data_IF_678666276869
#
_entry.id   IF_678666276869
#
_cell.length_a   1.000
_cell.length_b   1.000
_cell.length_c   1.000
_cell.angle_alpha   90.00
_cell.angle_beta   90.00
_cell.angle_gamma   90.00
#
_symmetry.space_group_name_H-M   'P 1'
#
loop_
_entity.id
_entity.type
_entity.pdbx_description
1 polymer ?
#
# COMPACT_ATOMS: atom_id res chain seq x y z
N UNK A 1 -27.00 -32.48 27.94
CA UNK A 1 -26.76 -33.83 28.05
C UNK A 1 -27.76 -34.55 27.68
N UNK A 2 -26.84 -35.52 26.44
CA UNK A 2 -27.93 -36.46 25.53
C UNK A 2 -26.74 -37.08 24.68
N UNK A 3 -25.73 -38.15 25.38
CA UNK A 3 -25.14 -38.81 24.65
C UNK A 3 -25.64 -39.93 23.82
N UNK A 4 -26.95 -40.68 22.98
CA UNK A 4 -26.29 -42.30 22.94
C UNK A 4 -26.17 -42.18 21.42
N UNK A 5 -25.28 -43.40 21.16
CA UNK A 5 -25.01 -44.36 19.83
C UNK A 5 -24.62 -43.53 18.81
N UNK A 6 -23.32 -42.89 18.77
CA UNK A 6 -22.79 -42.76 17.15
C UNK A 6 -21.48 -44.08 17.12
N UNK A 7 -21.77 -45.05 17.31
CA UNK A 7 -21.04 -45.94 17.35
C UNK A 7 -21.23 -47.65 16.52
N UNK A 8 -22.10 -47.51 15.70
CA UNK A 8 -22.56 -48.04 14.67
C UNK A 8 -23.69 -47.55 13.39
N UNK A 9 -22.33 -47.21 12.33
CA UNK A 9 -22.44 -46.96 11.28
C UNK A 9 -21.14 -47.47 10.14
N UNK A 10 -21.74 -48.50 10.12
CA UNK A 10 -21.28 -49.94 8.90
C UNK A 10 -20.54 -49.07 7.52
N UNK A 11 -19.32 -49.75 7.32
CA UNK A 11 -18.42 -48.76 5.89
C UNK A 11 -19.18 -48.90 5.03
N UNK A 12 -20.24 -48.89 4.60
CA UNK A 12 -20.84 -48.72 3.05
C UNK A 12 -21.61 -47.68 2.59
N UNK A 13 -22.07 -46.74 3.60
CA UNK A 13 -22.98 -45.78 3.17
C UNK A 13 -22.51 -44.55 3.12
N UNK A 14 -21.04 -44.16 2.72
CA UNK A 14 -20.52 -42.79 2.54
C UNK A 14 -20.46 -42.99 0.95
N UNK A 15 -21.22 -42.87 0.47
CA UNK A 15 -21.05 -42.37 -1.38
C UNK A 15 -21.98 -41.06 -1.51
N UNK A 16 -22.78 -40.33 0.23
CA UNK A 16 -23.39 -39.24 -0.70
C UNK A 16 -22.96 -38.66 0.91
N UNK A 17 -22.04 -37.93 0.93
CA UNK A 17 -22.44 -36.98 2.37
C UNK A 17 -22.37 -35.53 1.38
N UNK A 18 -24.03 -35.37 1.67
CA UNK A 18 -24.35 -34.20 0.95
C UNK A 18 -23.86 -33.24 2.02
N UNK A 19 -22.41 -32.67 1.67
CA UNK A 19 -22.35 -31.63 2.39
C UNK A 19 -22.80 -30.32 2.33
N UNK A 20 -24.58 -30.26 1.98
CA UNK A 20 -25.14 -29.30 2.33
C UNK A 20 -25.88 -28.98 3.94
N UNK A 21 -25.75 -30.25 4.35
CA UNK A 21 -26.21 -29.53 5.65
C UNK A 21 -25.60 -29.34 7.26
N UNK A 22 -24.33 -29.20 6.98
CA UNK A 22 -23.93 -28.65 8.20
C UNK A 22 -23.46 -26.88 8.52
N UNK A 23 -24.93 -26.42 9.24
CA UNK A 23 -25.45 -25.40 9.77
C UNK A 23 -23.88 -25.48 10.78
N UNK A 24 -23.07 -24.42 10.57
CA UNK A 24 -21.95 -24.14 11.77
C UNK A 24 -22.57 -23.42 12.77
N UNK A 25 -22.61 -23.51 14.07
CA UNK A 25 -23.07 -22.42 15.04
C UNK A 25 -21.69 -21.97 15.81
N UNK A 26 -21.71 -20.85 16.19
CA UNK A 26 -20.52 -20.26 16.19
C UNK A 26 -19.88 -20.21 17.31
N UNK A 27 -19.37 -21.77 17.96
CA UNK A 27 -18.31 -22.31 18.71
C UNK A 27 -16.69 -22.38 18.37
N UNK A 28 -15.88 -21.25 18.26
CA UNK A 28 -14.41 -21.86 17.69
C UNK A 28 -14.06 -23.62 18.25
N UNK A 29 -14.08 -23.36 19.58
CA UNK A 29 -13.82 -25.02 20.18
C UNK A 29 -14.05 -26.44 19.38
N UNK A 30 -15.72 -26.27 18.85
CA UNK A 30 -15.98 -27.61 18.18
C UNK A 30 -15.20 -27.21 16.69
N UNK A 31 -15.15 -25.88 16.63
CA UNK A 31 -14.16 -25.82 14.72
C UNK A 31 -12.99 -26.41 14.51
N UNK A 32 -12.29 -26.21 16.14
CA UNK A 32 -10.94 -27.10 16.28
C UNK A 32 -10.75 -28.37 16.57
N UNK A 33 -12.12 -28.50 17.00
CA UNK A 33 -12.02 -30.12 17.22
C UNK A 33 -13.05 -31.46 15.72
N UNK A 34 -13.50 -30.22 14.84
CA UNK A 34 -13.95 -30.96 13.91
C UNK A 34 -12.52 -30.55 12.74
N UNK A 35 -12.12 -29.89 13.02
CA UNK A 35 -10.55 -29.76 12.28
C UNK A 35 -9.71 -30.96 12.64
N UNK A 36 -10.06 -31.16 13.89
CA UNK A 36 -8.63 -32.82 14.23
C UNK A 36 -9.10 -33.57 13.50
N UNK A 37 -10.14 -34.18 13.76
CA UNK A 37 -11.24 -34.70 13.62
C UNK A 37 -10.97 -35.81 11.95
N UNK A 38 -11.42 -34.65 11.19
CA UNK A 38 -11.11 -34.30 9.44
C UNK A 38 -9.67 -34.78 9.65
N UNK A 39 -8.88 -33.88 9.90
CA UNK A 39 -7.24 -34.20 9.69
C UNK A 39 -7.12 -35.50 9.97
N UNK A 40 -7.56 -36.21 11.27
CA UNK A 40 -7.00 -37.57 11.64
C UNK A 40 -7.48 -38.78 10.63
N UNK A 41 -8.70 -38.38 10.07
CA UNK A 41 -9.68 -39.27 9.25
C UNK A 41 -8.69 -39.37 7.57
N UNK A 42 -8.15 -37.70 7.22
CA UNK A 42 -7.81 -37.58 6.05
C UNK A 42 -6.26 -38.30 5.98
N UNK A 43 -5.45 -38.21 6.79
CA UNK A 43 -4.22 -39.11 7.17
C UNK A 43 -4.22 -40.52 6.87
N UNK A 44 -5.09 -40.94 6.86
CA UNK A 44 -5.42 -42.98 6.92
C UNK A 44 -6.04 -43.10 5.74
N UNK A 45 -6.63 -42.15 4.82
CA UNK A 45 -6.75 -42.64 3.35
C UNK A 45 -5.78 -41.35 2.57
N UNK A 46 -4.53 -41.92 1.80
CA UNK A 46 -3.44 -41.45 0.82
C UNK A 46 -4.27 -40.24 0.15
N UNK A 47 -4.64 -39.23 0.43
CA UNK A 47 -5.28 -38.21 -0.34
C UNK A 47 -3.74 -36.81 -0.28
N UNK A 48 -4.15 -36.54 -1.61
CA UNK A 48 -3.14 -35.71 -2.12
C UNK A 48 -2.62 -34.38 -1.59
N UNK A 49 -1.44 -33.95 -1.46
CA UNK A 49 -1.63 -32.58 -0.01
C UNK A 49 -2.26 -31.67 -0.74
N UNK A 50 -2.22 -31.30 -1.80
CA UNK A 50 -3.32 -29.93 -2.31
C UNK A 50 -4.95 -30.60 -1.79
N UNK A 51 -5.62 -31.28 -2.07
CA UNK A 51 -6.86 -31.49 -1.31
C UNK A 51 -6.82 -31.11 0.00
N UNK A 52 -6.13 -31.64 1.25
CA UNK A 52 -5.54 -31.00 2.39
C UNK A 52 -5.65 -30.00 2.81
N UNK A 53 -4.26 -29.14 1.73
CA UNK A 53 -4.36 -27.50 1.66
C UNK A 53 -5.64 -26.97 1.40
N UNK A 54 -6.29 -27.25 0.82
CA UNK A 54 -7.26 -26.76 0.22
C UNK A 54 -8.26 -26.61 1.20
N UNK A 55 -8.74 -28.04 1.92
CA UNK A 55 -9.52 -27.94 3.28
C UNK A 55 -9.04 -27.48 4.70
N UNK A 56 -7.98 -26.92 4.88
CA UNK A 56 -7.25 -26.00 5.80
C UNK A 56 -7.53 -24.83 5.45
N UNK A 57 -7.18 -24.42 4.37
CA UNK A 57 -7.89 -23.29 3.86
C UNK A 57 -9.19 -22.78 3.82
N UNK A 58 -9.83 -23.74 3.90
CA UNK A 58 -11.60 -23.56 4.02
C UNK A 58 -11.90 -23.87 5.54
N UNK A 59 -10.82 -24.26 6.45
CA UNK A 59 -11.08 -24.18 7.95
C UNK A 59 -10.78 -22.42 8.29
N UNK A 60 -9.67 -22.18 8.00
CA UNK A 60 -8.90 -20.93 8.52
C UNK A 60 -9.05 -19.57 7.17
N UNK A 61 -10.24 -19.48 6.73
CA UNK A 61 -10.46 -18.30 5.62
C UNK A 61 -9.83 -17.23 6.13
N UNK A 62 -9.65 -16.70 6.97
CA UNK A 62 -9.40 -15.33 8.06
C UNK A 62 -7.80 -15.22 8.05
N UNK A 63 -6.95 -16.16 7.86
CA UNK A 63 -5.40 -16.66 8.10
C UNK A 63 -5.24 -16.36 6.46
N UNK A 64 -5.95 -17.06 5.60
CA UNK A 64 -5.77 -16.88 4.39
C UNK A 64 -6.02 -15.26 3.61
N UNK A 65 -7.12 -14.84 4.02
CA UNK A 65 -7.55 -13.49 3.34
C UNK A 65 -5.88 -12.56 4.00
N UNK A 66 -6.09 -12.86 5.11
CA UNK A 66 -4.42 -11.89 5.92
C UNK A 66 -3.50 -12.24 4.83
N UNK A 67 -2.95 -13.43 4.46
CA UNK A 67 -1.63 -13.60 3.66
C UNK A 67 -1.78 -13.13 2.42
N UNK A 68 -3.24 -13.24 1.73
CA UNK A 68 -2.92 -12.49 0.60
C UNK A 68 -3.69 -11.10 0.74
N UNK A 69 -3.98 -10.67 1.30
CA UNK A 69 -3.47 -8.76 1.43
C UNK A 69 -2.60 -8.09 1.67
N UNK A 70 -1.60 -9.29 2.81
CA UNK A 70 0.04 -8.82 3.09
C UNK A 70 0.46 -8.96 1.08
N UNK A 71 0.55 -9.88 0.84
CA UNK A 71 0.77 -10.38 -0.63
C UNK A 71 0.54 -9.03 -1.54
N UNK A 72 -1.00 -9.05 -1.57
CA UNK A 72 -1.19 -7.22 -2.02
C UNK A 72 -1.20 -6.17 -1.95
N UNK A 73 -0.81 -6.30 -0.67
CA UNK A 73 0.09 -4.89 -0.21
C UNK A 73 1.43 -4.93 -0.39
N UNK A 74 2.06 -6.06 -0.09
CA UNK A 74 3.49 -6.19 -1.11
C UNK A 74 3.75 -5.53 -1.91
N UNK A 75 2.89 -6.23 -3.05
CA UNK A 75 2.62 -5.73 -4.44
C UNK A 75 2.32 -4.50 -4.80
N UNK A 76 1.48 -3.86 -4.02
CA UNK A 76 1.32 -2.01 -3.93
C UNK A 76 2.38 -1.69 -3.62
N UNK A 77 3.29 -1.75 -2.06
CA UNK A 77 4.14 -1.47 -2.00
C UNK A 77 5.32 -1.38 -3.31
N UNK A 78 5.60 -2.68 -3.67
CA UNK A 78 6.76 -2.84 -5.10
C UNK A 78 6.26 -1.90 -6.28
N UNK A 79 4.53 -1.85 -6.61
CA UNK A 79 4.03 -0.79 -7.20
C UNK A 79 4.66 0.91 -7.38
N UNK A 80 4.23 0.97 -5.95
CA UNK A 80 4.48 2.19 -5.41
C UNK A 80 6.04 2.21 -5.89
N UNK A 81 7.20 1.75 -5.62
CA UNK A 81 8.69 1.74 -4.96
C UNK A 81 9.25 1.53 -6.21
N UNK A 82 8.85 1.02 -7.26
CA UNK A 82 9.39 0.78 -8.82
C UNK A 82 8.82 1.78 -9.67
N UNK A 83 7.20 2.14 -9.69
CA UNK A 83 6.40 2.46 -10.77
C UNK A 83 6.60 4.17 -10.34
N UNK A 84 6.12 4.41 -9.16
CA UNK A 84 6.27 6.15 -9.27
C UNK A 84 7.73 6.85 -9.10
N UNK A 85 8.14 6.61 -7.65
CA UNK A 85 9.46 6.90 -7.82
C UNK A 85 10.36 6.93 -8.77
N UNK A 86 10.30 5.79 -9.32
CA UNK A 86 11.76 5.39 -9.98
C UNK A 86 11.74 6.29 -11.49
N UNK A 87 10.43 5.52 -12.00
CA UNK A 87 9.77 6.26 -13.14
C UNK A 87 10.09 7.93 -13.04
N UNK A 88 9.61 8.38 -12.08
CA UNK A 88 9.58 10.05 -11.82
C UNK A 88 10.98 10.59 -11.72
N UNK A 89 11.89 9.91 -11.11
CA UNK A 89 13.41 9.81 -10.60
C UNK A 89 13.85 9.71 -12.28
N UNK A 90 14.01 8.84 -12.97
CA UNK A 90 14.08 8.89 -14.58
C UNK A 90 13.61 9.59 -15.52
N UNK A 91 12.33 10.01 -15.21
CA UNK A 91 11.77 11.12 -16.24
C UNK A 91 12.97 12.56 -15.62
N UNK A 92 12.71 12.61 -14.11
CA UNK A 92 13.53 14.03 -14.25
C UNK A 92 15.05 13.84 -14.76
N UNK A 93 15.82 13.02 -13.95
CA UNK A 93 17.45 12.63 -14.84
C UNK A 93 17.34 13.10 -16.38
N UNK A 94 16.58 12.27 -17.19
CA UNK A 94 16.51 12.71 -18.43
C UNK A 94 16.13 13.78 -18.83
N UNK A 95 15.50 14.64 -17.87
CA UNK A 95 14.65 16.03 -18.74
C UNK A 95 16.33 17.04 -18.13
N UNK A 96 16.49 16.79 -16.99
CA UNK A 96 17.92 17.55 -16.62
C UNK A 96 19.29 17.15 -16.97
N UNK A 97 18.98 15.94 -18.25
CA UNK A 97 20.24 15.61 -18.70
C UNK A 97 20.89 16.23 -20.19
N UNK A 98 19.56 16.92 -20.63
CA UNK A 98 19.53 18.10 -21.62
C UNK A 98 20.30 19.13 -21.15
N UNK A 99 19.52 20.15 -19.69
CA UNK A 99 20.58 20.75 -19.58
C UNK A 99 22.05 20.47 -19.03
N UNK A 100 22.50 19.52 -18.24
CA UNK A 100 23.30 18.67 -17.63
C UNK A 100 24.64 18.51 -18.80
N UNK A 101 24.58 18.02 -20.03
CA UNK A 101 25.19 17.98 -20.86
C UNK A 101 25.73 19.35 -21.49
N UNK A 102 24.86 20.38 -21.53
CA UNK A 102 25.62 21.83 -22.24
C UNK A 102 26.63 21.91 -20.98
N UNK A 103 26.39 21.88 -19.48
CA UNK A 103 26.86 22.27 -17.82
C UNK A 103 28.45 21.21 -17.95
N UNK A 104 28.29 19.95 -18.32
CA UNK A 104 29.39 18.90 -18.71
C UNK A 104 30.56 18.87 -19.70
N UNK A 105 30.18 19.63 -20.51
CA UNK A 105 31.07 19.84 -21.94
C UNK A 105 31.89 20.76 -21.65
N UNK A 106 32.01 22.09 -20.36
CA UNK A 106 32.60 23.15 -19.55
C UNK A 106 33.51 22.90 -18.88
N UNK A 107 33.34 21.26 -18.07
CA UNK A 107 33.69 21.24 -16.53
C UNK A 107 34.69 19.86 -16.66
N UNK A 108 35.42 20.10 -15.51
CA UNK A 108 36.86 19.28 -15.27
C UNK A 108 36.65 17.79 -14.76
N UNK A 109 37.29 17.03 -14.26
CA UNK A 109 37.08 15.85 -14.68
C UNK A 109 36.30 15.41 -12.89
N UNK A 110 36.46 16.60 -11.77
CA UNK A 110 36.28 16.51 -10.54
C UNK A 110 35.08 16.88 -10.45
N UNK A 111 34.33 17.55 -11.61
CA UNK A 111 32.99 18.00 -11.25
C UNK A 111 32.22 17.00 -11.51
N UNK A 112 32.67 15.87 -12.30
CA UNK A 112 31.92 14.93 -12.91
C UNK A 112 31.75 14.21 -11.81
N UNK A 113 32.61 13.76 -10.67
CA UNK A 113 32.34 12.71 -9.82
C UNK A 113 31.76 13.27 -8.45
N UNK A 114 31.22 14.62 -8.15
CA UNK A 114 30.89 15.50 -7.72
C UNK A 114 29.31 15.82 -8.20
N UNK A 115 29.19 15.73 -9.31
CA UNK A 115 27.44 15.37 -10.00
C UNK A 115 27.35 14.05 -9.61
N UNK A 116 28.04 12.70 -9.91
CA UNK A 116 27.39 11.27 -10.24
C UNK A 116 27.10 11.40 -8.23
N UNK A 117 27.90 11.74 -7.63
CA UNK A 117 27.40 11.78 -6.03
C UNK A 117 26.40 12.32 -5.87
N UNK A 118 26.28 13.45 -6.15
CA UNK A 118 25.02 14.33 -6.04
C UNK A 118 23.83 13.35 -6.68
N UNK A 119 23.80 13.10 -7.72
CA UNK A 119 23.13 12.21 -8.79
C UNK A 119 22.37 10.42 -7.77
N UNK A 120 23.33 10.35 -7.17
CA UNK A 120 22.77 9.33 -6.10
C UNK A 120 22.66 10.03 -4.72
N UNK A 121 22.72 10.50 -4.61
CA UNK A 121 22.14 10.88 -3.15
C UNK A 121 20.62 11.03 -3.56
N UNK A 122 20.11 12.31 -4.57
CA UNK A 122 18.70 12.06 -5.11
C UNK A 122 17.75 11.19 -5.43
N UNK A 123 18.86 10.29 -5.96
CA UNK A 123 17.63 8.50 -5.96
C UNK A 123 17.13 8.48 -4.26
N UNK A 124 18.27 8.62 -3.23
CA UNK A 124 17.30 8.17 -2.09
C UNK A 124 16.75 8.94 -1.34
N UNK A 125 16.97 10.82 -1.54
CA UNK A 125 16.02 11.51 -0.99
C UNK A 125 14.52 11.41 -1.35
N UNK A 126 13.51 11.49 -0.61
CA UNK A 126 11.81 11.43 -0.69
C UNK A 126 11.68 12.66 -1.53
N UNK A 127 12.37 13.29 -2.18
CA UNK A 127 11.98 14.27 -3.36
C UNK A 127 12.00 13.58 -4.84
N UNK A 128 11.17 13.78 -5.87
CA UNK A 128 10.90 14.11 -7.35
C UNK A 128 11.52 15.00 -8.22
N UNK A 129 11.39 16.36 -7.80
CA UNK A 129 11.98 17.74 -8.46
C UNK A 129 13.78 16.99 -7.67
N UNK A 130 14.77 17.60 -8.76
CA UNK A 130 15.65 17.49 -8.73
C UNK A 130 16.40 19.09 -8.70
N UNK A 131 17.30 19.22 -7.43
CA UNK A 131 18.02 20.12 -7.24
C UNK A 131 19.31 20.32 -7.12
N UNK A 132 20.30 20.77 -7.56
CA UNK A 132 21.78 20.86 -7.64
C UNK A 132 22.47 21.04 -5.94
N UNK A 133 22.00 21.39 -5.18
CA UNK A 133 22.07 21.75 -4.11
C UNK A 133 21.13 21.55 -3.06
N UNK A 134 20.71 20.22 -2.38
CA UNK A 134 19.66 20.15 -1.54
C UNK A 134 20.03 20.60 -0.64
N UNK A 135 19.54 21.63 0.46
CA UNK A 135 19.71 21.87 2.10
C UNK A 135 19.71 20.74 2.78
N UNK A 136 20.62 20.13 3.67
CA UNK A 136 20.70 19.64 4.39
C UNK A 136 20.57 20.17 5.81
N UNK A 137 19.77 19.44 6.45
CA UNK A 137 19.99 19.22 8.04
C UNK A 137 21.50 19.72 8.97
N UNK A 138 21.72 20.95 9.23
CA UNK A 138 22.65 20.63 10.12
C UNK A 138 22.95 20.31 11.02
N UNK A 139 21.98 19.92 11.61
CA UNK A 139 21.81 19.12 13.19
C UNK A 139 22.38 17.75 13.00
N UNK A 140 22.69 17.18 14.21
CA UNK A 140 23.02 16.06 14.48
C UNK A 140 21.46 14.75 13.56
N UNK A 141 21.74 13.37 13.65
CA UNK A 141 20.64 12.81 13.32
C UNK A 141 19.97 12.60 14.56
N UNK A 142 18.29 12.93 14.68
CA UNK A 142 17.57 12.64 15.61
C UNK A 142 16.84 11.36 15.68
N UNK A 143 17.72 10.89 16.71
CA UNK A 143 17.73 9.31 16.92
C UNK A 143 16.45 9.58 17.41
N UNK A 144 15.65 9.93 18.33
CA UNK A 144 14.86 9.92 19.43
C UNK A 144 13.30 9.72 18.36
N UNK A 145 13.05 11.21 17.81
CA UNK A 145 12.42 11.64 16.42
C UNK A 145 12.43 10.40 15.63
N UNK A 146 13.38 9.47 14.82
CA UNK A 146 13.76 8.20 14.55
C UNK A 146 12.72 7.25 14.82
N UNK A 147 13.19 6.95 16.07
CA UNK A 147 12.44 5.84 16.43
C UNK A 147 11.08 5.87 16.88
N UNK A 148 10.63 7.28 17.72
CA UNK A 148 9.31 7.36 17.54
C UNK A 148 8.28 7.19 16.63
N UNK A 149 8.95 8.33 15.14
CA UNK A 149 8.10 7.77 14.07
C UNK A 149 8.53 6.58 13.55
N UNK A 150 9.26 5.48 13.70
CA UNK A 150 9.85 3.99 13.11
C UNK A 150 8.44 3.41 14.35
N UNK A 151 8.40 3.67 15.15
CA UNK A 151 7.26 2.64 15.99
C UNK A 151 5.97 3.37 15.98
N UNK A 152 5.55 4.70 15.59
CA UNK A 152 4.39 4.82 15.09
C UNK A 152 3.79 4.42 13.99
N UNK A 153 4.66 4.45 12.52
CA UNK A 153 4.87 3.45 11.71
C UNK A 153 3.90 2.29 11.55
N UNK A 154 4.73 1.63 12.33
CA UNK A 154 4.58 0.35 12.53
C UNK A 154 3.41 0.18 13.37
N UNK A 155 3.00 0.84 14.17
CA UNK A 155 1.25 1.12 15.11
C UNK A 155 0.27 1.05 13.74
N UNK A 156 0.78 2.29 12.80
CA UNK A 156 -0.31 2.56 12.08
C UNK A 156 -0.35 1.41 10.77
N UNK A 157 0.66 0.56 10.80
CA UNK A 157 0.57 -0.55 9.70
C UNK A 157 -0.28 -1.66 10.83
N UNK A 158 0.22 -2.04 11.79
CA UNK A 158 -0.96 -2.76 12.63
C UNK A 158 -2.14 -3.08 12.77
N UNK A 159 -2.53 -1.20 12.85
CA UNK A 159 -3.99 -0.74 12.92
C UNK A 159 -4.83 -1.61 11.65
N UNK A 160 -3.97 -1.36 10.66
CA UNK A 160 -4.27 -1.38 9.14
C UNK A 160 -4.80 -2.73 9.29
N UNK A 161 -3.77 -3.76 9.27
CA UNK A 161 -3.84 -5.38 9.71
C UNK A 161 -5.24 -5.22 10.15
N UNK A 162 -5.86 -5.21 11.45
CA UNK A 162 -6.03 -5.01 12.33
C UNK A 162 -7.48 -5.12 11.55
N UNK A 163 -7.41 -3.70 11.35
CA UNK A 163 -9.03 -3.25 10.07
C UNK A 163 -9.16 -4.08 9.20
N UNK A 164 -8.59 -4.56 8.29
CA UNK A 164 -8.92 -5.82 7.39
C UNK A 164 -9.40 -6.85 7.78
N UNK A 165 -8.34 -7.52 8.90
CA UNK A 165 -8.93 -8.93 9.90
C UNK A 165 -10.16 -9.02 10.51
N UNK A 166 -10.60 -7.56 10.85
CA UNK A 166 -11.62 -7.46 12.04
C UNK A 166 -13.07 -7.22 10.53
N UNK A 167 -12.78 -6.47 9.67
CA UNK A 167 -13.93 -5.45 8.59
C UNK A 167 -14.15 -6.88 7.28
N UNK A 168 -13.62 -7.58 6.87
CA UNK A 168 -13.39 -8.20 5.95
C UNK A 168 -14.49 -9.30 6.13
N UNK A 169 -14.54 -10.34 6.93
CA UNK A 169 -15.73 -11.02 7.69
C UNK A 169 -16.81 -10.05 7.06
N UNK A 170 -17.27 -9.24 8.04
CA UNK A 170 -18.55 -8.51 7.80
C UNK A 170 -18.94 -8.15 5.99
N UNK A 171 -17.99 -8.09 5.71
CA UNK A 171 -17.79 -7.61 4.00
C UNK A 171 -18.33 -8.80 3.22
N UNK A 172 -17.84 -9.84 3.70
CA UNK A 172 -18.59 -11.06 3.04
C UNK A 172 -19.30 -11.77 3.01
N UNK A 173 -19.82 -11.19 4.63
CA UNK A 173 -21.54 -11.37 4.78
C UNK A 173 -22.71 -10.86 4.25
N UNK A 174 -22.08 -9.29 4.01
CA UNK A 174 -23.14 -8.23 3.43
C UNK A 174 -23.24 -8.70 1.97
N UNK A 175 -22.22 -9.28 1.37
CA UNK A 175 -21.99 -9.54 -0.08
C UNK A 175 -22.86 -11.35 0.00
N UNK A 176 -23.04 -11.51 0.78
CA UNK A 176 -23.51 -13.55 0.73
C UNK A 176 -25.24 -12.93 1.21
N UNK A 177 -25.56 -12.26 1.75
CA UNK A 177 -26.71 -11.65 1.71
C UNK A 177 -27.36 -10.88 0.88
N UNK A 178 -26.65 -10.55 -0.44
CA UNK A 178 -27.29 -9.76 -1.39
C UNK A 178 -28.09 -8.19 -0.71
N UNK A 179 -27.97 -7.53 -0.13
CA UNK A 179 -28.28 -6.78 0.34
C UNK A 179 -27.32 -5.42 -0.12
N UNK A 180 -27.73 -4.38 -1.29
CA UNK A 180 -26.86 -3.40 -2.00
C UNK A 180 -26.65 -2.75 -1.06
N UNK A 181 -27.45 -1.76 0.01
CA UNK A 181 -27.13 -0.77 1.08
C UNK A 181 -26.21 -1.12 1.72
N UNK A 182 -26.07 -2.46 2.39
CA UNK A 182 -25.21 -2.42 3.39
C UNK A 182 -23.56 -3.05 2.43
N UNK A 183 -23.86 -3.74 1.43
CA UNK A 183 -23.04 -3.82 0.94
C UNK A 183 -22.04 -2.35 0.28
N UNK A 184 -22.49 -1.93 -0.04
CA UNK A 184 -21.84 -0.19 -0.40
C UNK A 184 -21.73 0.18 0.95
N UNK A 185 -22.58 0.65 1.83
CA UNK A 185 -22.04 0.95 3.41
C UNK A 185 -20.46 0.68 3.73
N UNK A 186 -20.74 -0.94 4.02
CA UNK A 186 -19.54 -1.77 4.55
C UNK A 186 -18.22 -1.32 3.66
N UNK A 187 -18.35 -1.28 2.59
CA UNK A 187 -17.12 -1.38 1.04
C UNK A 187 -16.86 0.32 1.29
N UNK A 188 -17.68 1.44 1.20
CA UNK A 188 -17.14 2.42 1.65
C UNK A 188 -16.59 3.25 3.20
N UNK A 189 -17.23 2.55 4.19
CA UNK A 189 -16.37 2.54 5.39
C UNK A 189 -14.93 1.90 5.26
N UNK A 190 -14.87 0.92 4.58
CA UNK A 190 -13.88 0.23 4.44
C UNK A 190 -12.55 1.12 4.03
N UNK A 191 -12.89 1.47 2.52
CA UNK A 191 -12.10 2.48 1.89
C UNK A 191 -11.64 3.93 2.59
N UNK A 192 -12.68 4.11 2.93
CA UNK A 192 -12.46 5.96 3.96
C UNK A 192 -11.36 5.25 4.73
N UNK A 193 -11.36 4.56 5.19
CA UNK A 193 -10.89 4.27 6.66
C UNK A 193 -9.15 3.61 6.25
N UNK A 194 -9.31 2.60 5.20
CA UNK A 194 -8.04 2.74 4.42
C UNK A 194 -7.10 3.07 4.04
N UNK A 195 -7.73 4.23 3.57
CA UNK A 195 -6.99 5.03 2.60
C UNK A 195 -6.30 6.40 3.14
N UNK A 196 -6.85 6.46 4.51
CA UNK A 196 -6.64 6.93 5.66
C UNK A 196 -5.00 6.76 6.44
N UNK A 197 -5.67 5.27 6.36
CA UNK A 197 -4.22 4.78 7.14
C UNK A 197 -3.09 4.43 6.28
N UNK A 198 -3.37 4.31 4.97
CA UNK A 198 -2.58 4.51 4.17
C UNK A 198 -1.69 5.80 3.59
N UNK A 199 -2.62 6.67 3.66
CA UNK A 199 -1.96 7.87 3.58
C UNK A 199 -1.18 8.18 4.73
N UNK A 200 -1.51 8.16 6.26
CA UNK A 200 -0.60 8.36 7.09
C UNK A 200 0.85 7.44 7.30
N UNK A 201 0.34 5.79 6.85
CA UNK A 201 1.64 4.86 6.69
C UNK A 201 2.53 5.36 5.60
N UNK A 202 1.72 5.99 4.53
CA UNK A 202 3.39 6.53 3.28
C UNK A 202 3.83 7.77 4.15
N UNK A 203 2.58 9.01 3.95
CA UNK A 203 3.13 10.09 4.20
C UNK A 203 4.23 10.74 5.33
N UNK A 204 2.87 10.35 6.70
CA UNK A 204 3.38 10.74 7.67
C UNK A 204 4.74 9.76 8.54
N UNK A 205 4.45 8.63 7.99
CA UNK A 205 5.47 7.39 8.81
C UNK A 205 6.65 7.49 7.42
N UNK A 206 6.67 6.73 6.20
CA UNK A 206 7.81 6.31 5.61
C UNK A 206 8.33 7.61 4.98
N UNK A 207 7.72 8.00 4.16
CA UNK A 207 8.51 9.83 4.32
C UNK A 207 9.16 10.79 4.69
N UNK A 208 8.63 10.59 6.15
CA UNK A 208 9.36 11.39 7.26
C UNK A 208 10.49 10.18 7.75
N UNK A 209 10.54 9.55 7.75
CA UNK A 209 11.83 8.44 7.71
C UNK A 209 13.12 8.09 7.37
N UNK A 210 12.68 7.90 6.07
CA UNK A 210 13.20 8.44 4.72
C UNK A 210 14.18 9.96 4.94
N UNK A 211 13.33 10.82 5.38
CA UNK A 211 13.64 12.54 5.39
C UNK A 211 14.58 12.20 6.39
N UNK A 212 14.49 11.66 7.34
CA UNK A 212 15.25 11.60 8.43
C UNK A 212 17.07 10.92 8.39
N UNK A 213 16.65 9.82 7.64
CA UNK A 213 17.82 8.75 7.16
C UNK A 213 18.54 9.76 5.88
N UNK A 214 18.18 10.21 5.15
CA UNK A 214 18.73 11.16 4.21
C UNK A 214 19.45 12.32 4.79
N UNK A 215 18.56 12.64 5.95
CA UNK A 215 18.65 14.22 6.77
C UNK A 215 18.54 15.19 5.77
N UNK A 216 17.30 15.02 4.77
CA UNK A 216 16.34 16.18 4.28
C UNK A 216 15.48 16.84 5.02
N UNK A 217 15.55 18.35 4.71
CA UNK A 217 15.18 19.13 6.04
C UNK A 217 13.80 19.06 5.30
N UNK A 218 13.68 19.33 4.56
CA UNK A 218 11.84 19.79 3.91
C UNK A 218 11.18 18.11 4.15
N UNK A 219 10.14 18.74 5.07
CA UNK A 219 9.15 17.22 5.37
C UNK A 219 8.07 17.88 4.89
N UNK A 220 7.66 18.88 4.34
CA UNK A 220 6.01 19.43 3.85
C UNK A 220 6.12 18.36 2.75
N UNK A 221 5.94 16.77 2.73
CA UNK A 221 5.06 16.43 2.09
C UNK A 221 3.51 16.38 1.67
N UNK A 222 2.93 16.54 2.54
CA UNK A 222 1.80 16.89 2.48
C UNK A 222 1.60 18.31 2.80
N UNK A 223 0.25 19.12 2.59
CA UNK A 223 -0.55 19.87 3.53
C UNK A 223 -1.99 19.94 4.21
N UNK A 224 -2.58 21.01 4.61
CA UNK A 224 -4.18 20.85 5.83
C UNK A 224 -4.98 20.40 3.99
N UNK A 225 -4.88 19.33 3.34
CA UNK A 225 -5.70 19.15 2.49
C UNK A 225 -7.42 18.77 2.91
N UNK A 226 -7.50 18.25 4.02
CA UNK A 226 -8.61 18.16 4.62
C UNK A 226 -9.52 19.29 4.70
N UNK A 227 -8.89 20.71 4.38
CA UNK A 227 -9.46 21.86 4.86
C UNK A 227 -9.42 22.64 3.30
N UNK A 228 -9.29 21.83 2.29
CA UNK A 228 -9.32 22.12 1.04
C UNK A 228 -11.00 22.54 0.53
N UNK A 229 -10.93 23.59 -0.05
CA UNK A 229 -12.38 23.91 -0.38
C UNK A 229 -12.70 23.27 -2.02
N UNK A 230 -11.64 23.36 -3.18
CA UNK A 230 -11.24 22.94 -4.27
C UNK A 230 -10.98 21.62 -4.46
N UNK A 231 -11.20 21.19 -5.66
CA UNK A 231 -10.44 20.14 -5.86
C UNK A 231 -9.02 20.31 -6.13
N UNK A 232 -8.90 21.62 -6.82
CA UNK A 232 -7.54 21.95 -7.27
C UNK A 232 -6.09 22.51 -5.86
N UNK A 233 -7.12 22.79 -4.93
CA UNK A 233 -6.13 23.20 -3.49
C UNK A 233 -5.98 21.47 -2.83
N UNK A 234 -7.11 20.85 -3.21
CA UNK A 234 -6.42 19.37 -2.34
C UNK A 234 -5.80 18.61 -2.90
N UNK A 235 -6.00 18.62 -4.78
CA UNK A 235 -4.71 18.23 -5.17
C UNK A 235 -3.24 18.37 -4.90
N UNK A 236 -3.18 19.80 -5.20
CA UNK A 236 -2.06 20.35 -4.28
C UNK A 236 -1.39 19.66 -3.00
N UNK A 237 -2.42 20.36 -2.08
CA UNK A 237 -1.57 20.02 -0.38
C UNK A 237 -1.86 18.32 -0.19
N UNK A 238 -2.58 17.29 -1.13
CA UNK A 238 -2.58 15.83 -0.64
C UNK A 238 -1.17 14.94 -1.23
N UNK A 239 -0.89 15.44 -2.26
CA UNK A 239 0.40 14.94 -2.28
C UNK A 239 1.83 16.01 -3.20
N UNK A 240 1.94 16.73 -1.97
CA UNK A 240 3.07 17.78 -2.19
C UNK A 240 4.15 17.42 -3.14
N UNK A 241 4.87 16.63 -3.17
CA UNK A 241 6.20 15.93 -3.67
C UNK A 241 5.79 15.63 -5.24
N UNK A 242 4.47 15.15 -5.90
CA UNK A 242 3.97 14.93 -6.75
C UNK A 242 3.82 16.19 -7.86
N UNK A 243 2.81 16.85 -6.84
CA UNK A 243 1.86 17.81 -7.87
C UNK A 243 3.09 19.23 -7.79
N UNK A 244 4.71 19.42 -6.72
CA UNK A 244 5.66 19.99 -7.31
C UNK A 244 6.46 19.68 -8.69
N UNK A 245 6.33 18.44 -8.77
CA UNK A 245 7.15 17.57 -9.88
C UNK A 245 6.03 18.08 -11.30
N UNK A 246 5.15 17.57 -11.22
CA UNK A 246 4.45 18.14 -11.98
C UNK A 246 3.99 19.23 -12.83
N UNK A 247 3.96 19.97 -11.42
CA UNK A 247 4.06 21.54 -11.82
C UNK A 247 5.22 22.01 -12.34
N UNK A 248 6.78 21.69 -11.77
CA UNK A 248 7.99 21.90 -12.63
C UNK A 248 7.89 20.84 -14.02
N UNK A 249 7.57 20.02 -14.29
CA UNK A 249 8.06 19.27 -15.55
C UNK A 249 6.91 19.55 -16.63
N UNK A 250 5.84 19.56 -16.40
CA UNK A 250 4.54 19.07 -16.96
C UNK A 250 4.07 20.85 -17.58
N UNK A 251 3.22 21.24 -16.26
CA UNK A 251 2.58 22.35 -16.15
C UNK A 251 4.05 23.63 -16.99
N UNK A 252 4.92 23.67 -16.60
CA UNK A 252 5.34 24.87 -17.28
C UNK A 252 6.42 24.64 -18.37
N UNK A 253 6.46 22.76 -18.42
CA UNK A 253 6.78 22.64 -19.91
C UNK A 253 6.17 23.07 -21.43
N UNK A 254 4.34 22.82 -21.10
CA UNK A 254 3.60 23.23 -21.63
C UNK A 254 3.25 24.58 -21.99
N UNK A 255 3.25 25.38 -20.58
CA UNK A 255 3.25 26.61 -21.01
C UNK A 255 4.32 27.21 -21.72
N UNK A 256 5.29 27.08 -22.03
CA UNK A 256 6.58 27.22 -23.04
C UNK A 256 6.32 26.80 -24.26
N UNK A 257 5.78 25.32 -24.45
CA UNK A 257 5.28 25.26 -25.68
C UNK A 257 3.60 25.62 -26.59
N UNK A 258 2.96 25.68 -25.32
CA UNK A 258 1.45 26.05 -25.91
C UNK A 258 1.75 27.80 -25.65
N UNK A 259 1.59 29.01 -26.31
CA UNK A 259 2.14 30.20 -25.91
C UNK A 259 1.35 30.67 -25.09
N UNK A 260 1.30 31.13 -24.02
CA UNK A 260 0.77 31.48 -22.10
C UNK A 260 -0.93 32.36 -22.45
N UNK A 261 -1.32 31.97 -23.33
CA UNK A 261 -2.68 31.65 -23.51
C UNK A 261 -3.81 30.96 -23.47
N UNK A 262 -3.56 29.73 -23.23
CA UNK A 262 -4.32 28.33 -22.94
C UNK A 262 -3.66 27.61 -21.74
N UNK A 263 -3.92 28.48 -20.42
CA UNK A 263 -3.95 27.50 -19.19
C UNK A 263 -4.69 26.82 -19.10
N UNK A 264 -5.61 26.68 -19.72
CA UNK A 264 -6.82 25.61 -19.27
C UNK A 264 -6.12 24.28 -20.14
N UNK A 265 -5.73 24.26 -20.94
CA UNK A 265 -4.88 23.10 -21.37
C UNK A 265 -4.15 22.63 -20.83
N UNK A 266 -3.25 23.74 -20.33
CA UNK A 266 -2.10 23.27 -19.64
C UNK A 266 -2.56 22.71 -18.49
N UNK A 267 -3.56 22.81 -17.75
CA UNK A 267 -3.97 22.40 -16.72
C UNK A 267 -4.22 21.04 -16.66
N UNK A 268 -5.41 20.99 -17.54
CA UNK A 268 -5.85 19.66 -18.34
C UNK A 268 -4.85 18.58 -18.40
N UNK A 269 -3.78 18.66 -19.42
CA UNK A 269 -2.56 17.70 -19.61
C UNK A 269 -1.75 16.95 -18.26
N UNK A 270 -2.30 18.30 -17.36
CA UNK A 270 -1.69 18.18 -15.85
C UNK A 270 -2.05 16.97 -15.12
N UNK A 271 -3.59 17.12 -15.20
CA UNK A 271 -4.61 16.22 -14.62
C UNK A 271 -5.18 15.08 -15.10
N UNK A 272 -4.56 14.71 -16.51
CA UNK A 272 -4.58 13.57 -17.25
C UNK A 272 -3.70 13.14 -17.31
N UNK A 273 -3.10 11.96 -16.54
CA UNK A 273 -2.04 11.55 -16.79
C UNK A 273 -1.92 10.57 -17.28
#
# INVERSE_FOLDING_TARGET
MCFPNLLELDCSDIQEINLKEIRFDDNDANRIKLKNLVLNRLKDKHITVDNIAKLINRFNPSEVSLQNSLVQFSQLLNLFSKSTSSIFKKLTITNNSINAKLFLNNTSKLNKLQTFSRLVRFIYIPALVYEIDFPRSTGKFRKKYFFLKLISTITVFNIYIYLIYYKYPDLMRAQSQNHLITLITSYCSILIESVMLIFLFMFDGILNLLAEATRFPDRQFYGFWWNSTTFIEFSRDWNTPVYRWLHVYIYKASLGYFKKHNKILSVLLTLTP
#
